data_IF_580067226391
#
_entry.id   IF_580067226391
#
_cell.length_a   1.000
_cell.length_b   1.000
_cell.length_c   1.000
_cell.angle_alpha   90.00
_cell.angle_beta   90.00
_cell.angle_gamma   90.00
#
_symmetry.space_group_name_H-M   'P 1'
#
loop_
_entity.id
_entity.type
_entity.pdbx_description
1 polymer ?
#
# COMPACT_ATOMS: atom_id res chain seq x y z
N UNK A 1 4.02 12.46 19.02
CA UNK A 1 3.54 11.58 17.52
C UNK A 1 3.30 10.29 18.01
N UNK A 2 1.92 9.77 17.35
CA UNK A 2 1.37 8.84 18.20
C UNK A 2 1.05 7.56 17.03
N UNK A 3 1.93 6.33 17.85
CA UNK A 3 1.92 5.37 16.45
C UNK A 3 0.92 4.50 17.22
N UNK A 4 0.24 3.66 16.37
CA UNK A 4 -0.84 2.84 16.09
C UNK A 4 0.02 1.70 15.43
N UNK A 5 0.47 0.92 16.68
CA UNK A 5 1.66 -0.58 16.14
C UNK A 5 1.40 -1.49 16.88
N UNK A 6 1.44 -2.48 16.14
CA UNK A 6 1.90 -4.07 16.87
C UNK A 6 2.87 -4.87 15.99
N UNK A 7 3.64 -5.63 16.28
CA UNK A 7 4.54 -4.67 17.74
C UNK A 7 4.78 -3.25 17.49
N UNK A 8 5.62 -2.98 18.43
CA UNK A 8 5.91 -1.78 18.97
C UNK A 8 7.14 -1.86 18.04
N UNK A 9 7.67 -1.50 16.78
CA UNK A 9 8.88 -1.67 16.09
C UNK A 9 9.60 -0.18 16.20
N UNK A 10 8.93 0.91 15.90
CA UNK A 10 10.02 2.04 16.23
C UNK A 10 10.72 1.99 17.06
N UNK A 11 10.05 1.18 18.85
CA UNK A 11 11.03 1.17 19.66
C UNK A 11 12.04 0.32 19.70
N UNK A 12 12.28 -0.57 18.61
CA UNK A 12 13.52 -1.67 18.34
C UNK A 12 14.51 -1.06 17.48
N UNK A 13 15.83 -1.71 18.95
CA UNK A 13 17.25 -1.08 18.97
C UNK A 13 17.90 -1.74 17.29
N UNK A 14 17.54 -2.82 16.54
CA UNK A 14 17.76 -3.20 15.59
C UNK A 14 16.95 -2.40 14.13
N UNK A 15 15.82 -1.65 14.42
CA UNK A 15 15.19 -0.51 13.44
C UNK A 15 15.84 0.18 12.71
N UNK A 16 16.83 0.09 11.70
CA UNK A 16 16.89 1.54 11.09
C UNK A 16 16.35 1.93 9.55
N UNK A 17 14.69 1.33 9.52
CA UNK A 17 14.21 2.18 8.72
C UNK A 17 13.49 3.64 8.92
N UNK A 18 12.46 3.87 8.04
CA UNK A 18 11.58 5.34 8.63
C UNK A 18 10.01 4.93 8.34
N UNK A 19 9.44 5.12 9.59
CA UNK A 19 7.79 4.98 9.68
C UNK A 19 7.21 5.89 8.81
N UNK A 20 6.37 5.75 7.75
CA UNK A 20 5.78 6.80 7.34
C UNK A 20 4.32 6.96 7.32
N UNK A 21 3.71 8.04 7.42
CA UNK A 21 2.16 8.43 7.85
C UNK A 21 1.44 8.55 6.03
N UNK A 22 0.34 8.19 5.87
CA UNK A 22 -0.46 8.25 4.85
C UNK A 22 -0.86 9.70 5.03
N UNK A 23 -0.87 10.32 3.71
CA UNK A 23 -1.46 11.75 3.52
C UNK A 23 -2.24 11.80 2.84
N UNK A 24 -3.35 12.61 3.21
CA UNK A 24 -4.59 12.90 1.93
C UNK A 24 -4.88 12.51 1.06
N UNK A 25 -3.56 12.32 0.28
CA UNK A 25 -3.84 12.13 -1.30
C UNK A 25 -3.59 10.76 -1.55
N UNK A 26 -2.79 9.92 -0.26
CA UNK A 26 -2.80 8.29 -0.13
C UNK A 26 -4.34 7.59 -0.12
N UNK A 27 -4.89 8.36 0.65
CA UNK A 27 -6.61 8.01 1.11
C UNK A 27 -7.28 8.30 -0.79
N UNK A 28 -7.32 9.13 -1.14
CA UNK A 28 -7.82 9.39 -2.26
C UNK A 28 -7.14 8.53 -3.42
N UNK A 29 -5.89 8.13 -3.47
CA UNK A 29 -5.83 7.27 -4.48
C UNK A 29 -5.93 5.55 -4.12
N UNK A 30 -6.04 5.21 -3.07
CA UNK A 30 -6.68 4.33 -2.50
C UNK A 30 -8.14 4.24 -2.64
N UNK A 31 -8.34 5.00 -2.15
CA UNK A 31 -10.43 4.97 -2.68
C UNK A 31 -10.62 4.61 -4.29
N UNK A 32 -9.46 5.15 -5.70
CA UNK A 32 -10.00 5.08 -6.79
C UNK A 32 -9.30 4.15 -6.87
N UNK A 33 -8.22 3.41 -6.56
CA UNK A 33 -8.52 2.09 -6.06
C UNK A 33 -9.06 0.41 -6.06
N UNK A 34 -9.92 1.11 -4.87
CA UNK A 34 -11.12 0.77 -4.41
C UNK A 34 -12.36 0.54 -5.49
N UNK A 35 -12.30 1.61 -6.00
CA UNK A 35 -13.61 1.69 -6.67
C UNK A 35 -13.18 0.44 -8.21
N UNK A 36 -12.43 0.55 -8.76
CA UNK A 36 -12.13 -0.38 -9.71
C UNK A 36 -11.81 -1.44 -9.52
N UNK A 37 -11.39 -2.04 -8.12
CA UNK A 37 -11.36 -3.79 -8.12
C UNK A 37 -13.16 -4.06 -7.75
N UNK A 38 -13.86 -2.59 -7.18
CA UNK A 38 -15.14 -3.51 -6.85
C UNK A 38 -16.01 -3.65 -8.67
N UNK A 39 -15.68 -2.95 -9.22
CA UNK A 39 -16.19 -3.38 -10.62
C UNK A 39 -16.14 -4.71 -11.36
N UNK A 40 -14.46 -4.87 -10.79
CA UNK A 40 -14.41 -6.36 -11.44
C UNK A 40 -14.75 -7.34 -10.30
N UNK A 41 -15.49 -7.21 -8.60
CA UNK A 41 -15.67 -8.07 -7.42
C UNK A 41 -14.59 -8.40 -7.35
N UNK A 42 -13.89 -7.90 -7.00
CA UNK A 42 -12.31 -8.27 -6.06
C UNK A 42 -12.21 -7.24 -5.38
N UNK A 43 -12.98 -7.22 -4.05
CA UNK A 43 -12.58 -6.46 -2.77
C UNK A 43 -11.71 -6.42 -2.50
N UNK A 44 -10.91 -5.52 -1.65
CA UNK A 44 -9.48 -5.53 -0.61
C UNK A 44 -9.55 -4.75 0.35
N UNK A 45 -8.53 -5.37 1.12
CA UNK A 45 -8.12 -4.85 2.73
C UNK A 45 -7.94 -3.12 2.53
N UNK A 46 -8.82 -2.35 3.69
CA UNK A 46 -8.30 -0.94 3.67
C UNK A 46 -6.97 -0.83 3.52
N UNK A 47 -5.47 -1.73 4.63
CA UNK A 47 -4.71 -1.47 4.35
C UNK A 47 -3.93 -1.82 3.47
N UNK A 48 -4.20 -3.04 2.49
CA UNK A 48 -2.98 -2.64 1.58
C UNK A 48 -4.09 -2.03 0.15
N UNK A 49 -4.72 -1.50 0.11
CA UNK A 49 -5.44 -0.23 -0.58
C UNK A 49 -4.33 1.02 0.11
N UNK A 50 -4.40 1.32 0.67
CA UNK A 50 -3.86 2.15 1.86
C UNK A 50 -2.00 2.12 1.38
N UNK A 51 -1.48 0.71 1.40
CA UNK A 51 -0.26 0.59 1.35
C UNK A 51 0.21 0.76 0.10
N UNK A 52 -0.38 0.36 -1.10
CA UNK A 52 -0.04 0.09 -2.68
C UNK A 52 -0.41 1.57 -3.09
N UNK A 53 -1.26 2.74 -2.41
CA UNK A 53 -1.43 3.57 -3.06
C UNK A 53 -0.17 4.78 -2.19
N UNK A 54 0.39 4.40 -0.90
CA UNK A 54 1.48 5.22 -0.38
C UNK A 54 2.86 4.92 -1.03
N UNK A 55 3.10 3.68 -1.48
CA UNK A 55 4.06 3.05 -2.24
C UNK A 55 4.08 3.56 -3.84
N UNK A 56 2.95 4.15 -4.58
CA UNK A 56 3.10 4.19 -5.61
C UNK A 56 2.93 5.78 -5.68
N UNK A 57 2.32 6.52 -4.65
CA UNK A 57 2.41 8.19 -4.59
C UNK A 57 4.00 8.58 -4.19
N UNK A 58 4.71 7.66 -3.79
CA UNK A 58 6.39 7.90 -3.37
C UNK A 58 7.51 7.59 -4.68
N UNK A 59 6.73 6.55 -5.70
CA UNK A 59 7.86 5.59 -6.51
C UNK A 59 8.81 4.62 -5.99
N UNK A 60 7.94 4.24 -4.48
CA UNK A 60 8.55 3.00 -4.07
C UNK A 60 8.65 1.96 -4.80
N UNK A 61 9.39 0.89 -4.29
CA UNK A 61 8.70 -0.41 -4.29
C UNK A 61 8.23 -1.62 -2.88
N UNK A 62 7.37 -2.37 -3.31
CA UNK A 62 6.38 -2.55 -2.31
C UNK A 62 7.20 -4.27 -2.30
N UNK A 63 7.83 -4.16 -0.90
CA UNK A 63 8.61 -5.84 -0.66
C UNK A 63 7.16 -6.88 0.06
N UNK A 64 7.31 -7.30 -0.53
CA UNK A 64 5.78 -8.70 -0.24
C UNK A 64 5.83 -9.79 -0.32
N UNK A 65 5.40 -10.88 0.31
CA UNK A 65 4.81 -12.22 -0.46
C UNK A 65 3.07 -12.23 -0.46
N UNK A 66 2.76 -11.14 -0.10
CA UNK A 66 1.19 -10.72 -0.43
C UNK A 66 0.81 -10.67 -1.95
N UNK A 67 0.30 -12.18 -2.01
CA UNK A 67 0.01 -12.06 -3.37
C UNK A 67 -1.89 -11.01 -3.70
N UNK A 68 -2.46 -10.77 -3.01
CA UNK A 68 -2.99 -9.66 -3.10
C UNK A 68 -2.76 -8.33 -3.43
N UNK A 69 -1.76 -8.09 -3.80
CA UNK A 69 -0.39 -7.53 -3.73
C UNK A 69 -0.85 -7.02 -5.73
N UNK A 70 -0.96 -8.13 -6.03
CA UNK A 70 -0.93 -8.37 -7.66
C UNK A 70 -2.25 -7.80 -8.05
N UNK A 71 -3.07 -8.27 -7.77
CA UNK A 71 -4.31 -7.92 -8.38
C UNK A 71 -4.73 -6.52 -8.28
N UNK A 72 -3.97 -6.07 -6.88
CA UNK A 72 -4.14 -4.03 -6.64
C UNK A 72 -3.04 -3.54 -8.27
N UNK A 73 -1.96 -4.35 -8.31
CA UNK A 73 -1.13 -3.80 -9.38
C UNK A 73 -1.91 -3.89 -10.75
N UNK A 74 -2.49 -5.49 -11.33
CA UNK A 74 -3.16 -5.35 -12.07
C UNK A 74 -4.11 -4.17 -12.47
N UNK A 75 -5.00 -3.92 -11.32
CA UNK A 75 -5.76 -2.60 -11.36
C UNK A 75 -5.33 -1.26 -11.22
N UNK A 76 -4.02 -1.10 -10.92
CA UNK A 76 -3.73 0.63 -11.06
C UNK A 76 -2.88 0.56 -11.96
N UNK A 77 -2.97 -0.38 -13.31
CA UNK A 77 -2.43 0.28 -14.70
C UNK A 77 -3.55 0.00 -15.63
N UNK A 78 -4.81 0.06 -14.98
CA UNK A 78 -6.06 0.59 -15.95
C UNK A 78 -6.51 2.27 -15.28
N UNK A 79 -5.76 2.67 -14.31
CA UNK A 79 -5.44 4.01 -13.86
C UNK A 79 -4.09 4.21 -14.07
N UNK A 80 -3.61 3.87 -15.07
CA UNK A 80 -2.07 4.71 -15.54
C UNK A 80 -0.66 4.48 -14.24
N UNK A 81 -1.33 3.69 -13.16
CA UNK A 81 -0.18 3.79 -12.54
C UNK A 81 0.82 2.26 -12.28
N UNK A 82 1.95 2.40 -11.90
CA UNK A 82 2.68 0.85 -11.76
C UNK A 82 3.11 1.01 -10.40
N UNK A 83 2.90 -0.35 -9.64
CA UNK A 83 3.29 -0.48 -8.82
C UNK A 83 4.24 -1.27 -8.38
N UNK A 84 5.79 -1.31 -8.18
CA UNK A 84 6.74 -2.31 -8.78
C UNK A 84 6.73 -3.38 -7.65
N UNK A 85 6.71 -4.31 -7.50
CA UNK A 85 6.72 -5.39 -6.20
C UNK A 85 7.63 -6.17 -6.37
N UNK A 86 8.04 -6.71 -4.92
CA UNK A 86 9.28 -7.60 -4.97
C UNK A 86 9.02 -8.37 -4.20
N UNK A 87 9.67 -9.83 -4.34
CA UNK A 87 9.48 -10.73 -3.41
C UNK A 87 11.02 -10.76 -2.28
N UNK A 88 10.67 -10.64 -1.17
CA UNK A 88 12.25 -10.41 -0.56
C UNK A 88 13.05 -12.15 -0.08
#
# INVERSE_FOLDING_TARGET
MTFVEYPRIVHYKRFRGRVIFPIKGDYLLAHKLQLELLKMGRPQAFSHLLTAAVVVERGEELSTYDEDFEQISAVAENLGLTIRLHKP
#
